data_IF_853064362495
#
_entry.id   IF_853064362495
#
_cell.length_a   1.000
_cell.length_b   1.000
_cell.length_c   1.000
_cell.angle_alpha   90.00
_cell.angle_beta   90.00
_cell.angle_gamma   90.00
#
_symmetry.space_group_name_H-M   'P 1'
#
loop_
_entity.id
_entity.type
_entity.pdbx_description
1 polymer ?
#
# COMPACT_ATOMS: atom_id res chain seq x y z
N UNK A 1 -27.78 -4.98 8.14
CA UNK A 1 -26.55 -6.40 7.77
C UNK A 1 -25.50 -5.93 7.98
N UNK A 2 -24.61 -6.59 8.95
CA UNK A 2 -23.34 -5.61 8.92
C UNK A 2 -21.93 -6.61 8.03
N UNK A 3 -21.32 -5.76 7.50
CA UNK A 3 -20.14 -6.30 6.53
C UNK A 3 -19.15 -7.82 6.94
N UNK A 4 -19.62 -8.88 6.83
CA UNK A 4 -18.71 -9.77 7.29
C UNK A 4 -16.96 -9.90 6.52
N UNK A 5 -16.78 -9.04 6.64
CA UNK A 5 -14.96 -9.17 6.23
C UNK A 5 -14.11 -10.38 6.93
N UNK A 6 -14.48 -11.36 6.36
CA UNK A 6 -13.39 -12.63 6.70
C UNK A 6 -12.23 -12.44 5.96
N UNK A 7 -11.11 -12.34 7.45
CA UNK A 7 -9.71 -12.82 7.10
C UNK A 7 -8.86 -11.12 6.69
N UNK A 8 -10.05 -10.31 6.21
CA UNK A 8 -9.66 -9.33 5.73
C UNK A 8 -8.34 -8.30 7.24
N UNK A 9 -7.50 -8.43 7.19
CA UNK A 9 -6.60 -7.36 7.98
C UNK A 9 -6.85 -5.73 7.62
N UNK A 10 -6.77 -5.51 6.63
CA UNK A 10 -6.43 -4.04 6.03
C UNK A 10 -7.55 -3.54 4.56
N UNK A 11 -8.00 -2.66 4.75
CA UNK A 11 -8.90 -1.69 3.81
C UNK A 11 -7.63 -0.25 3.18
N UNK A 12 -7.29 -0.66 2.00
CA UNK A 12 -6.40 0.61 1.36
C UNK A 12 -7.59 1.60 0.51
N UNK A 13 -7.59 2.29 0.78
CA UNK A 13 -8.20 3.44 0.16
C UNK A 13 -6.58 4.11 -0.41
N UNK A 14 -7.22 4.22 -2.02
CA UNK A 14 -6.27 4.96 -3.13
C UNK A 14 -6.53 5.96 -4.25
N UNK A 15 -5.61 6.77 -4.53
CA UNK A 15 -6.22 7.59 -5.87
C UNK A 15 -6.71 9.10 -5.93
N UNK A 16 -5.74 9.77 -6.38
CA UNK A 16 -5.98 11.06 -6.50
C UNK A 16 -5.96 11.96 -4.88
N UNK A 17 -6.61 12.41 -5.41
CA UNK A 17 -7.37 13.33 -3.93
C UNK A 17 -8.52 12.71 -2.92
N UNK A 18 -8.38 11.93 -2.75
CA UNK A 18 -9.47 10.77 -1.69
C UNK A 18 -10.23 11.84 -0.65
N UNK A 19 -9.55 12.96 -0.34
CA UNK A 19 -10.13 13.50 1.00
C UNK A 19 -11.60 14.51 -0.20
N UNK A 20 -11.10 15.02 -1.25
CA UNK A 20 -12.14 16.19 -1.73
C UNK A 20 -13.23 14.89 -2.65
N UNK A 21 -13.42 13.57 -2.64
CA UNK A 21 -14.01 12.96 -3.23
C UNK A 21 -15.18 12.67 -2.04
N UNK A 22 -16.19 12.77 -2.79
CA UNK A 22 -17.66 13.06 -2.06
C UNK A 22 -18.24 12.01 -1.32
N UNK A 23 -17.62 10.51 -1.76
CA UNK A 23 -18.34 9.34 -0.66
C UNK A 23 -17.40 8.57 -0.19
N UNK A 24 -16.20 9.42 0.08
CA UNK A 24 -15.14 8.84 0.75
C UNK A 24 -15.74 8.69 2.47
N UNK A 25 -16.14 9.74 3.23
CA UNK A 25 -16.46 9.58 4.44
C UNK A 25 -17.69 8.40 4.66
N UNK A 26 -18.91 8.31 3.58
CA UNK A 26 -19.89 7.30 3.72
C UNK A 26 -18.78 5.99 4.10
N UNK A 27 -17.99 5.21 2.42
CA UNK A 27 -17.43 4.33 2.43
C UNK A 27 -16.20 4.42 3.74
N UNK A 28 -15.60 5.17 4.44
CA UNK A 28 -14.79 4.44 5.52
C UNK A 28 -16.15 4.38 6.81
N UNK A 29 -17.10 5.15 7.28
CA UNK A 29 -18.17 4.73 8.25
C UNK A 29 -18.38 3.00 7.86
N UNK A 30 -18.95 2.99 6.50
CA UNK A 30 -19.02 1.46 6.56
C UNK A 30 -18.29 0.09 6.35
N UNK A 31 -17.02 0.75 6.54
CA UNK A 31 -15.64 0.39 6.74
C UNK A 31 -15.75 -0.04 7.88
N UNK A 32 -15.69 1.23 8.79
CA UNK A 32 -15.61 1.53 10.50
C UNK A 32 -16.51 -0.07 11.46
N UNK A 33 -17.64 0.73 10.93
CA UNK A 33 -18.64 -0.42 11.23
C UNK A 33 -19.04 -1.89 10.76
N UNK A 34 -17.95 -2.26 10.07
CA UNK A 34 -17.75 -3.83 10.17
C UNK A 34 -17.74 -4.55 11.26
N UNK A 35 -17.88 -5.91 11.03
CA UNK A 35 -17.72 -6.68 12.64
C UNK A 35 -16.83 -6.91 13.00
N UNK A 36 -15.62 -7.28 12.16
CA UNK A 36 -14.13 -7.47 11.75
C UNK A 36 -13.38 -6.18 12.25
N UNK A 37 -13.77 -5.40 12.10
CA UNK A 37 -12.97 -3.90 12.30
C UNK A 37 -11.48 -3.72 11.43
N UNK A 38 -11.29 -3.83 10.59
CA UNK A 38 -10.10 -3.69 9.97
C UNK A 38 -8.79 -2.71 10.13
N UNK A 39 -7.91 -2.89 10.03
CA UNK A 39 -6.78 -1.70 9.89
C UNK A 39 -7.53 -0.74 8.62
N UNK A 40 -8.23 0.20 8.31
CA UNK A 40 -8.20 1.42 7.51
C UNK A 40 -7.27 2.32 7.03
N UNK A 41 -6.77 2.05 5.69
CA UNK A 41 -5.83 3.19 5.16
C UNK A 41 -6.10 3.75 4.45
N UNK A 42 -5.77 5.13 4.44
CA UNK A 42 -5.56 6.00 3.15
C UNK A 42 -4.62 6.37 2.59
N UNK A 43 -4.31 5.95 1.15
CA UNK A 43 -2.91 6.17 0.77
C UNK A 43 -3.03 7.80 0.21
N UNK A 44 -1.83 8.49 0.21
CA UNK A 44 -2.45 10.01 -0.31
C UNK A 44 -0.67 10.44 -0.18
N UNK A 45 -0.73 11.38 -1.48
CA UNK A 45 0.23 11.99 -1.68
C UNK A 45 0.74 13.58 -0.86
N UNK A 46 1.46 13.81 0.33
CA UNK A 46 1.46 14.84 1.11
C UNK A 46 0.87 16.07 0.68
N UNK A 47 0.77 16.35 -0.63
CA UNK A 47 0.47 17.96 -1.17
C UNK A 47 -1.13 17.81 -0.92
N UNK A 48 -2.20 16.44 -1.10
CA UNK A 48 -2.92 16.70 -0.79
C UNK A 48 -3.84 17.24 0.54
N UNK A 49 -2.51 16.36 1.23
CA UNK A 49 -3.41 16.83 2.86
C UNK A 49 -2.99 18.32 2.87
N UNK A 50 -2.03 19.27 2.54
CA UNK A 50 -1.87 20.39 2.98
C UNK A 50 -3.13 21.16 2.71
N UNK A 51 -3.52 22.13 4.23
CA UNK A 51 -4.50 22.93 4.35
C UNK A 51 -6.14 22.38 4.15
N UNK A 52 -5.42 20.99 4.40
CA UNK A 52 -7.18 20.23 4.28
C UNK A 52 -7.87 19.99 5.65
N UNK A 53 -8.40 20.86 6.02
CA UNK A 53 -9.04 20.92 6.95
C UNK A 53 -10.33 19.86 7.01
N UNK A 54 -11.02 19.33 6.19
CA UNK A 54 -11.62 18.15 6.72
C UNK A 54 -10.76 16.55 7.43
N UNK A 55 -9.31 17.05 7.45
CA UNK A 55 -8.98 15.79 8.34
C UNK A 55 -9.21 16.18 10.12
N UNK A 56 -10.22 17.42 10.60
CA UNK A 56 -10.16 17.70 11.29
C UNK A 56 -11.61 16.75 11.76
N UNK A 57 -12.34 16.11 10.97
CA UNK A 57 -13.26 15.55 11.48
C UNK A 57 -12.98 14.09 12.52
N UNK A 58 -14.21 14.15 13.42
CA UNK A 58 -13.64 12.69 14.48
C UNK A 58 -13.30 11.55 13.76
N UNK A 59 -13.65 11.53 12.67
CA UNK A 59 -13.87 9.87 11.58
C UNK A 59 -12.54 9.25 11.30
N UNK A 60 -11.62 10.87 11.30
CA UNK A 60 -9.92 10.57 10.84
C UNK A 60 -9.22 10.31 11.87
N UNK A 61 -9.59 10.37 13.00
CA UNK A 61 -9.06 10.06 14.03
C UNK A 61 -8.95 8.67 14.53
N UNK A 62 -9.84 7.65 13.69
CA UNK A 62 -9.65 6.27 13.58
C UNK A 62 -9.22 5.80 11.97
N UNK A 63 -8.66 6.40 11.37
CA UNK A 63 -7.53 6.09 10.51
C UNK A 63 -6.47 6.56 10.16
N UNK A 64 -5.42 5.76 9.16
CA UNK A 64 -4.34 5.60 9.65
C UNK A 64 -3.86 5.78 7.69
N UNK A 65 -2.97 6.58 7.82
CA UNK A 65 -2.43 6.70 6.72
C UNK A 65 -1.06 6.17 5.69
N UNK A 66 -0.56 6.20 4.75
CA UNK A 66 0.09 6.00 3.69
C UNK A 66 0.50 7.84 3.38
N UNK A 67 1.52 8.46 3.37
CA UNK A 67 1.70 9.32 2.67
C UNK A 67 2.92 9.64 2.17
N UNK A 68 2.64 9.78 0.95
CA UNK A 68 3.76 9.53 -0.09
C UNK A 68 4.13 11.20 -0.57
N UNK A 69 5.67 10.79 -0.37
CA UNK A 69 6.67 11.84 -0.77
C UNK A 69 8.36 11.48 -1.56
N UNK A 70 8.44 12.18 -2.42
CA UNK A 70 9.51 12.44 -3.43
C UNK A 70 10.70 13.01 -2.83
N UNK A 71 11.48 12.54 -3.21
CA UNK A 71 12.98 13.57 -3.10
C UNK A 71 12.99 14.68 -3.77
N UNK A 72 12.57 14.63 -5.14
CA UNK A 72 12.48 15.64 -5.97
C UNK A 72 11.02 17.13 -5.48
N UNK A 73 10.26 16.64 -5.11
CA UNK A 73 8.82 16.97 -4.21
C UNK A 73 9.42 17.94 -3.03
N UNK A 74 10.57 17.25 -2.38
CA UNK A 74 11.45 18.27 -1.37
C UNK A 74 11.93 18.87 -1.65
N UNK A 75 13.39 18.35 -2.67
CA UNK A 75 14.08 19.16 -3.07
C UNK A 75 14.38 19.92 -4.12
N UNK A 76 12.95 20.23 -4.77
CA UNK A 76 13.22 20.78 -5.87
C UNK A 76 13.50 22.47 -5.79
N UNK A 77 13.77 23.33 -6.48
CA UNK A 77 14.37 24.57 -6.27
C UNK A 77 13.92 25.81 -5.86
N UNK A 78 13.14 25.51 -4.82
CA UNK A 78 12.38 26.35 -3.89
C UNK A 78 12.96 25.13 -2.37
N UNK A 79 13.99 24.64 -2.21
CA UNK A 79 14.39 23.22 -1.31
C UNK A 79 14.10 24.01 0.35
N UNK A 80 13.66 25.08 1.00
CA UNK A 80 13.63 25.02 2.51
C UNK A 80 12.48 25.25 2.18
N UNK A 81 11.76 25.19 1.77
CA UNK A 81 10.12 25.84 1.65
C UNK A 81 8.99 24.64 1.80
N UNK A 82 9.71 23.24 1.10
CA UNK A 82 8.65 22.42 0.86
C UNK A 82 8.91 21.50 2.03
N UNK A 83 10.29 21.27 2.36
CA UNK A 83 10.32 20.79 3.55
C UNK A 83 9.92 21.00 4.81
N UNK A 84 9.98 22.27 4.85
CA UNK A 84 9.48 23.10 6.00
C UNK A 84 7.74 22.87 6.11
N UNK A 85 7.16 22.92 4.70
CA UNK A 85 5.49 22.74 4.33
C UNK A 85 5.39 21.31 5.08
N UNK A 86 6.06 20.02 4.41
CA UNK A 86 6.10 19.02 4.92
C UNK A 86 5.98 18.61 5.90
N UNK A 87 7.09 19.13 6.91
CA UNK A 87 7.03 19.22 8.59
C UNK A 87 6.00 19.71 8.78
N UNK A 88 5.17 20.89 8.43
CA UNK A 88 4.13 21.17 8.99
C UNK A 88 2.58 20.15 8.71
N UNK A 89 2.86 19.65 7.82
CA UNK A 89 1.80 18.75 7.77
C UNK A 89 1.69 17.88 7.80
N UNK A 90 3.76 16.77 8.40
CA UNK A 90 3.40 15.53 9.10
C UNK A 90 2.96 16.07 10.99
N UNK A 91 2.93 17.22 11.33
CA UNK A 91 2.17 17.60 12.66
C UNK A 91 1.53 17.94 12.49
N UNK A 92 0.32 18.17 11.23
CA UNK A 92 -1.02 18.43 11.58
C UNK A 92 -1.24 17.01 11.41
N UNK A 93 -1.07 16.04 10.62
CA UNK A 93 -1.50 14.62 10.62
C UNK A 93 -1.56 13.52 11.93
N UNK A 94 -0.54 14.40 12.66
CA UNK A 94 -0.26 13.73 13.65
C UNK A 94 -1.15 13.99 14.86
N UNK A 95 -1.72 15.18 14.60
CA UNK A 95 -2.86 15.97 15.39
C UNK A 95 -4.68 15.07 15.54
N UNK A 96 -4.54 14.90 13.79
CA UNK A 96 -5.81 14.20 13.49
C UNK A 96 -6.04 13.14 13.21
N UNK A 97 -5.18 12.45 12.97
CA UNK A 97 -5.30 11.07 12.35
C UNK A 97 -4.99 10.05 13.39
N UNK A 98 -5.04 8.41 13.49
CA UNK A 98 -4.61 7.68 14.31
C UNK A 98 -3.37 7.46 14.01
N UNK A 99 -2.76 7.49 12.87
CA UNK A 99 -0.94 6.83 13.01
C UNK A 99 -1.01 6.63 11.04
N UNK A 100 0.20 7.51 11.09
CA UNK A 100 0.86 7.73 9.78
C UNK A 100 2.44 7.12 9.55
N UNK A 101 1.98 6.19 8.21
CA UNK A 101 3.57 5.67 8.26
C UNK A 101 3.79 6.45 6.60
N UNK A 102 5.22 6.73 6.10
CA UNK A 102 5.47 7.34 5.28
C UNK A 102 5.93 6.75 4.29
N UNK A 103 5.72 6.79 2.75
CA UNK A 103 6.50 6.28 1.55
C UNK A 103 7.51 7.16 0.97
N UNK A 104 8.40 6.89 1.07
CA UNK A 104 9.65 7.66 0.30
C UNK A 104 10.00 7.58 -1.05
N UNK A 105 9.70 8.11 -2.22
CA UNK A 105 9.89 7.44 -3.29
C UNK A 105 11.05 8.29 -3.93
N UNK A 106 12.33 7.38 -4.12
CA UNK A 106 13.51 7.92 -4.39
C UNK A 106 12.77 7.96 -6.44
N UNK A 107 12.94 9.29 -6.42
CA UNK A 107 13.00 9.44 -7.76
C UNK A 107 13.74 10.63 -8.63
N UNK A 108 14.81 10.87 -7.97
CA UNK A 108 15.66 11.58 -8.55
C UNK A 108 17.12 11.23 -8.28
N UNK A 109 18.34 11.16 -9.27
CA UNK A 109 19.59 10.58 -9.21
C UNK A 109 20.35 11.68 -8.50
N UNK A 110 20.09 12.95 -8.94
CA UNK A 110 20.59 14.54 -8.66
C UNK A 110 21.11 15.18 -7.21
N UNK A 111 20.06 14.20 -6.76
CA UNK A 111 19.58 14.51 -4.92
C UNK A 111 21.03 13.91 -4.10
N UNK A 112 21.76 14.01 -3.64
CA UNK A 112 23.02 14.09 -2.65
C UNK A 112 22.07 13.06 -1.93
N UNK A 113 22.92 11.05 -1.42
CA UNK A 113 22.34 10.19 -0.78
C UNK A 113 22.54 11.07 0.73
N UNK A 114 23.46 11.51 1.12
CA UNK A 114 23.63 12.03 2.09
C UNK A 114 22.69 13.40 2.69
N UNK A 115 22.29 13.95 1.82
CA UNK A 115 20.96 14.45 1.83
C UNK A 115 19.57 14.19 2.05
N UNK A 116 19.44 13.44 1.26
CA UNK A 116 18.37 12.35 1.55
C UNK A 116 18.27 11.91 3.07
N UNK A 117 19.44 11.24 3.26
CA UNK A 117 19.68 10.67 4.87
C UNK A 117 19.49 10.96 5.90
N UNK A 118 19.84 12.44 5.61
CA UNK A 118 19.87 13.57 6.98
C UNK A 118 18.32 13.58 7.10
N UNK A 119 17.64 14.29 5.85
CA UNK A 119 16.17 14.08 5.84
C UNK A 119 15.33 13.58 6.69
N UNK A 120 15.56 11.82 6.11
CA UNK A 120 14.95 10.99 6.58
C UNK A 120 15.38 10.71 8.08
N UNK A 121 16.24 10.87 8.81
CA UNK A 121 16.75 10.52 9.82
C UNK A 121 16.25 11.82 10.96
N UNK A 122 16.21 13.15 9.96
CA UNK A 122 15.09 14.23 11.02
C UNK A 122 13.50 13.25 11.39
N UNK A 123 13.30 12.98 10.02
CA UNK A 123 11.76 12.39 10.46
C UNK A 123 11.72 11.47 11.06
N UNK A 124 12.28 10.18 11.20
CA UNK A 124 12.16 9.35 11.90
C UNK A 124 12.30 9.80 13.11
N UNK A 125 13.67 10.33 13.31
CA UNK A 125 13.74 10.35 15.00
C UNK A 125 12.44 11.96 15.76
N UNK A 126 11.75 12.77 14.99
CA UNK A 126 11.18 12.99 15.81
C UNK A 126 9.32 12.62 15.69
N UNK A 127 8.82 11.58 14.51
CA UNK A 127 7.79 11.54 14.68
C UNK A 127 7.43 9.92 15.35
N UNK A 128 8.43 8.94 15.25
CA UNK A 128 9.34 7.66 15.48
C UNK A 128 8.26 7.24 14.44
N UNK A 129 8.02 7.56 13.25
CA UNK A 129 7.34 6.13 12.09
C UNK A 129 8.03 5.05 11.37
N UNK A 130 7.73 4.60 10.75
CA UNK A 130 7.91 3.82 9.53
C UNK A 130 8.06 4.78 8.82
N UNK A 131 9.19 4.31 7.30
CA UNK A 131 9.45 4.85 6.35
C UNK A 131 9.29 3.87 5.21
N UNK A 132 8.81 3.46 4.46
CA UNK A 132 8.99 2.75 3.23
C UNK A 132 9.73 3.38 2.14
N UNK A 133 11.15 2.80 1.68
CA UNK A 133 11.30 3.23 0.68
C UNK A 133 11.61 2.50 -0.64
N UNK A 134 10.57 3.23 -1.48
CA UNK A 134 10.00 2.73 -3.28
C UNK A 134 11.27 3.20 -4.17
N UNK A 135 11.61 2.45 -4.57
CA UNK A 135 12.44 2.37 -6.10
C UNK A 135 11.81 2.68 -7.19
N UNK A 136 11.86 3.42 -8.08
CA UNK A 136 11.44 3.30 -9.23
C UNK A 136 12.36 2.13 -10.01
N UNK A 137 11.39 1.10 -11.07
CA UNK A 137 12.09 0.53 -11.58
C UNK A 137 11.54 0.94 -12.65
N UNK A 138 13.14 0.80 -13.91
CA UNK A 138 13.49 0.78 -15.17
C UNK A 138 13.75 -0.41 -16.03
N UNK A 139 14.14 -0.40 -17.41
CA UNK A 139 14.34 -1.26 -18.56
C UNK A 139 15.82 -1.56 -18.51
N UNK A 140 16.75 -0.76 -17.29
CA UNK A 140 17.99 -0.61 -17.06
C UNK A 140 18.18 -1.54 -16.00
N UNK A 141 17.18 -1.19 -15.09
CA UNK A 141 17.22 -1.77 -13.24
C UNK A 141 16.18 -3.29 -13.09
N UNK A 142 16.45 -3.90 -14.19
CA UNK A 142 15.55 -5.14 -13.77
C UNK A 142 15.63 -5.91 -12.98
N UNK A 143 17.04 -5.64 -12.21
CA UNK A 143 17.40 -6.35 -11.47
C UNK A 143 16.97 -6.51 -9.58
N UNK A 144 16.25 -6.88 -9.19
CA UNK A 144 15.42 -6.85 -7.54
C UNK A 144 16.33 -7.97 -6.76
N UNK A 145 16.86 -7.41 -5.80
CA UNK A 145 17.82 -8.39 -5.28
C UNK A 145 16.38 -9.25 -3.93
N UNK A 146 15.77 -9.80 -4.02
CA UNK A 146 15.16 -10.61 -3.09
C UNK A 146 15.10 -10.89 -2.10
N UNK A 147 16.71 -11.19 -1.96
CA UNK A 147 17.14 -12.05 -0.93
C UNK A 147 17.39 -10.80 0.59
N UNK A 148 17.51 -9.73 0.31
CA UNK A 148 17.11 -8.67 1.22
C UNK A 148 15.84 -8.03 1.88
N UNK A 149 14.80 -9.04 1.23
CA UNK A 149 13.15 -9.01 1.58
C UNK A 149 12.90 -9.87 2.26
N UNK A 150 14.04 -11.41 2.27
CA UNK A 150 13.53 -12.57 2.70
C UNK A 150 12.99 -12.33 4.18
N UNK A 151 11.90 -12.58 5.34
CA UNK A 151 11.99 -12.83 6.24
C UNK A 151 11.00 -13.71 7.07
N UNK A 152 11.73 -14.90 7.80
CA UNK A 152 11.11 -15.80 7.66
C UNK A 152 10.98 -16.09 9.32
N UNK A 153 10.00 -15.96 9.76
CA UNK A 153 9.26 -16.52 10.98
C UNK A 153 8.16 -17.73 11.15
N UNK A 154 8.16 -18.64 11.45
CA UNK A 154 7.16 -19.98 12.15
C UNK A 154 5.45 -19.14 11.61
N UNK A 155 5.35 -18.23 11.94
CA UNK A 155 3.89 -17.08 11.66
C UNK A 155 3.97 -17.00 10.10
N UNK A 156 5.25 -15.91 9.29
CA UNK A 156 5.19 -15.91 7.79
C UNK A 156 5.58 -17.00 7.09
N UNK A 157 5.78 -17.81 7.55
CA UNK A 157 6.41 -19.20 7.31
C UNK A 157 4.58 -19.85 6.88
N UNK A 158 3.98 -20.21 8.07
CA UNK A 158 2.67 -20.69 7.50
C UNK A 158 1.36 -19.65 6.53
N UNK A 159 1.72 -18.52 7.11
CA UNK A 159 1.18 -17.74 6.43
C UNK A 159 1.45 -17.96 4.99
N UNK A 160 2.87 -17.71 4.36
CA UNK A 160 3.12 -17.82 2.87
C UNK A 160 2.82 -19.08 2.41
N UNK A 161 2.44 -20.74 3.07
CA UNK A 161 2.65 -21.63 2.82
C UNK A 161 0.92 -21.55 2.05
N UNK A 162 -0.16 -20.56 2.66
CA UNK A 162 -1.70 -21.07 2.18
C UNK A 162 -2.07 -19.70 1.93
N UNK A 163 -0.85 -18.48 2.20
CA UNK A 163 -1.95 -17.46 1.13
C UNK A 163 -0.15 -16.59 0.19
N UNK A 164 -0.96 -15.75 0.15
CA UNK A 164 0.31 -14.72 -0.50
C UNK A 164 0.76 -13.97 0.12
N UNK A 165 2.18 -13.71 -0.02
CA UNK A 165 2.82 -12.41 1.33
C UNK A 165 2.53 -11.61 1.46
N UNK A 166 2.23 -10.98 0.22
CA UNK A 166 2.00 -8.95 0.30
C UNK A 166 0.68 -9.23 -0.09
N UNK A 167 -0.27 -10.05 -0.20
CA UNK A 167 -1.88 -9.95 -0.67
C UNK A 167 -2.90 -10.47 0.18
N UNK A 168 -2.51 -11.26 1.17
CA UNK A 168 -3.28 -12.11 2.10
C UNK A 168 -4.25 -11.13 3.08
N UNK A 169 -5.02 -10.90 2.94
CA UNK A 169 -6.02 -9.97 4.20
C UNK A 169 -6.04 -8.76 3.65
N UNK A 170 -5.55 -7.97 2.61
CA UNK A 170 -5.79 -7.09 2.13
C UNK A 170 -6.93 -6.76 0.53
N UNK A 171 -7.21 -5.23 0.98
CA UNK A 171 -8.66 -5.52 -0.33
C UNK A 171 -8.07 -3.74 -0.69
N UNK A 172 -7.99 -3.06 -1.46
CA UNK A 172 -8.52 -1.66 -1.93
C UNK A 172 -9.79 -1.16 -2.62
N UNK A 173 -9.90 0.37 -2.46
CA UNK A 173 -11.07 1.08 -3.03
C UNK A 173 -10.26 2.00 -3.22
N UNK A 174 -10.60 1.93 -4.72
CA UNK A 174 -10.35 3.51 -5.57
C UNK A 174 -11.06 4.35 -5.20
N UNK A 175 -10.81 5.77 -5.80
CA UNK A 175 -10.95 7.03 -5.63
C UNK A 175 -12.79 7.02 -6.78
N UNK A 176 -12.66 6.19 -7.83
CA UNK A 176 -13.93 5.64 -8.00
C UNK A 176 -14.99 4.79 -7.04
N UNK A 177 -14.76 4.19 -6.58
CA UNK A 177 -15.54 3.02 -5.86
C UNK A 177 -15.01 1.32 -6.50
N UNK A 178 -14.16 1.53 -7.23
CA UNK A 178 -13.35 0.20 -7.66
C UNK A 178 -12.95 -0.75 -6.51
N UNK A 179 -13.21 -2.03 -6.61
CA UNK A 179 -12.54 -2.84 -5.58
C UNK A 179 -11.68 -3.98 -6.21
N UNK A 180 -10.19 -3.94 -5.54
CA UNK A 180 -8.97 -4.34 -5.99
C UNK A 180 -8.31 -5.19 -5.13
N UNK A 181 -7.08 -6.20 -5.36
CA UNK A 181 -6.54 -6.92 -4.41
C UNK A 181 -5.33 -6.07 -3.91
N UNK A 182 -5.27 -4.74 -4.87
CA UNK A 182 -3.86 -4.16 -4.61
C UNK A 182 -4.02 -2.80 -4.84
N UNK A 183 -2.97 -1.75 -4.97
CA UNK A 183 -3.51 -0.57 -5.37
C UNK A 183 -2.22 -0.39 -6.48
N UNK A 184 -1.77 -1.48 -6.53
CA UNK A 184 -1.02 -1.58 -8.10
C UNK A 184 -1.20 -2.24 -8.91
N UNK A 185 -2.47 -2.97 -8.59
CA UNK A 185 -3.28 -4.03 -9.54
C UNK A 185 -4.55 -3.05 -10.17
N UNK A 186 -4.18 -2.18 -11.06
CA UNK A 186 -5.32 -1.26 -11.76
C UNK A 186 -6.61 -2.06 -12.42
N UNK A 187 -5.89 -3.15 -12.80
CA UNK A 187 -6.43 -3.39 -14.13
C UNK A 187 -7.26 -4.82 -13.34
N UNK A 188 -7.21 -5.00 -12.11
CA UNK A 188 -7.60 -6.44 -11.50
C UNK A 188 -8.77 -5.57 -11.23
N UNK A 189 -10.03 -5.31 -11.35
CA UNK A 189 -11.43 -4.99 -10.85
C UNK A 189 -11.79 -6.56 -10.06
N UNK A 190 -12.37 -6.32 -9.01
CA UNK A 190 -12.80 -7.49 -8.23
C UNK A 190 -14.37 -7.14 -8.05
N UNK A 191 -14.52 -5.72 -8.25
CA UNK A 191 -15.88 -5.32 -8.05
C UNK A 191 -16.32 -3.32 -7.60
N UNK A 192 -17.34 -2.95 -7.50
CA UNK A 192 -17.74 -1.81 -7.86
C UNK A 192 -18.84 -1.36 -6.60
N UNK A 193 -18.21 -0.55 -5.56
CA UNK A 193 -18.99 0.27 -4.93
C UNK A 193 -20.36 1.34 -5.58
N UNK A 194 -20.12 1.73 -6.10
CA UNK A 194 -20.72 2.73 -7.02
C UNK A 194 -22.06 2.20 -7.97
N UNK A 195 -21.48 1.10 -8.67
CA UNK A 195 -22.47 0.32 -9.30
C UNK A 195 -22.98 -0.71 -8.10
N UNK A 196 -22.64 -1.06 -7.06
CA UNK A 196 -23.47 -2.20 -6.38
C UNK A 196 -22.66 -2.26 -4.73
N UNK A 197 -23.70 -1.58 -3.70
CA UNK A 197 -23.85 -1.04 -2.88
C UNK A 197 -22.77 -2.55 -1.74
N UNK A 198 -23.74 -3.82 -1.71
CA UNK A 198 -23.32 -4.96 -1.74
C UNK A 198 -21.64 -5.81 -2.32
N UNK A 199 -21.20 -4.80 -3.21
CA UNK A 199 -19.88 -5.11 -4.05
C UNK A 199 -19.34 -5.98 -2.78
N UNK A 200 -18.68 -5.06 -1.91
CA UNK A 200 -17.73 -5.42 -0.75
C UNK A 200 -18.21 -6.99 -0.15
N UNK A 201 -19.70 -7.13 -0.20
CA UNK A 201 -19.90 -8.37 0.26
C UNK A 201 -19.54 -9.79 -0.68
N UNK A 202 -20.04 -9.69 -1.84
CA UNK A 202 -20.16 -10.27 -2.85
C UNK A 202 -18.65 -10.64 -2.97
N UNK A 203 -17.87 -10.03 -3.10
CA UNK A 203 -16.42 -10.67 -3.23
C UNK A 203 -15.93 -11.64 -2.50
N UNK A 204 -16.44 -11.69 -0.94
CA UNK A 204 -16.36 -13.28 -0.94
C UNK A 204 -17.23 -14.09 -0.57
N UNK A 205 -18.57 -13.51 -0.66
CA UNK A 205 -19.60 -15.00 -0.92
C UNK A 205 -19.01 -15.45 -2.64
N UNK A 206 -18.45 -14.96 -3.17
CA UNK A 206 -18.31 -15.32 -4.61
C UNK A 206 -16.68 -16.18 -4.66
N UNK A 207 -15.70 -15.60 -3.28
CA UNK A 207 -14.64 -15.89 -3.27
C UNK A 207 -13.76 -15.16 -4.80
N UNK A 208 -14.26 -14.28 -4.99
CA UNK A 208 -13.47 -13.36 -6.05
C UNK A 208 -12.08 -12.87 -5.60
N UNK A 209 -11.73 -12.64 -4.58
CA UNK A 209 -10.37 -12.19 -3.57
C UNK A 209 -9.46 -13.85 -3.94
N UNK A 210 -9.68 -14.87 -3.54
CA UNK A 210 -9.43 -15.93 -2.92
C UNK A 210 -8.22 -16.41 -4.39
N UNK A 211 -8.63 -15.61 -5.58
CA UNK A 211 -7.75 -15.99 -6.51
C UNK A 211 -6.20 -14.79 -6.77
N UNK A 212 -6.52 -14.44 -5.91
CA UNK A 212 -5.23 -13.32 -5.37
C UNK A 212 -4.76 -13.54 -3.59
N UNK A 213 -5.61 -13.79 -2.62
CA UNK A 213 -5.22 -14.15 -1.49
C UNK A 213 -4.28 -15.47 -1.31
N UNK A 214 -5.15 -16.66 -2.07
CA UNK A 214 -4.24 -18.00 -1.94
C UNK A 214 -3.36 -18.54 -3.15
N UNK A 215 -2.94 -17.40 -3.91
CA UNK A 215 -2.10 -17.54 -4.92
C UNK A 215 -1.07 -17.18 -4.51
N UNK A 216 -0.26 -18.33 -3.16
CA UNK A 216 1.02 -18.10 -2.70
C UNK A 216 2.01 -19.14 -3.73
N UNK A 217 3.68 -18.60 -3.15
CA UNK A 217 4.61 -18.83 -3.99
C UNK A 217 4.84 -20.38 -4.79
N UNK A 218 4.16 -21.41 -3.86
CA UNK A 218 3.86 -22.41 -3.92
C UNK A 218 3.19 -23.00 -5.91
N UNK A 219 2.14 -21.90 -6.07
CA UNK A 219 1.56 -22.20 -6.60
C UNK A 219 2.09 -21.14 -8.16
N UNK A 220 3.15 -20.78 -8.36
CA UNK A 220 3.91 -20.18 -9.45
C UNK A 220 4.76 -20.95 -9.80
N UNK A 221 4.92 -21.07 -11.08
CA UNK A 221 5.83 -22.19 -11.80
C UNK A 221 7.52 -22.10 -11.55
N UNK A 222 7.92 -20.56 -11.50
CA UNK A 222 9.49 -20.73 -11.21
C UNK A 222 9.28 -20.84 -9.85
N UNK A 223 8.53 -20.71 -8.75
CA UNK A 223 8.90 -20.61 -7.58
C UNK A 223 8.72 -22.01 -6.40
N UNK A 224 7.19 -22.61 -7.49
CA UNK A 224 6.92 -24.26 -6.84
C UNK A 224 8.19 -25.34 -6.26
N UNK A 225 9.23 -25.17 -6.82
CA UNK A 225 10.41 -26.07 -6.70
C UNK A 225 11.40 -25.20 -5.89
N UNK A 226 11.20 -24.14 -5.85
CA UNK A 226 12.06 -23.04 -4.65
C UNK A 226 12.65 -23.39 -3.24
N UNK A 227 13.39 -23.36 -2.74
CA UNK A 227 13.46 -23.80 -1.10
C UNK A 227 13.14 -22.49 -0.35
N UNK A 228 13.06 -21.56 -1.38
CA UNK A 228 12.82 -20.46 -0.41
C UNK A 228 11.50 -19.33 -0.27
N UNK A 229 10.44 -20.71 -1.46
CA UNK A 229 9.62 -19.90 -1.68
C UNK A 229 8.49 -19.86 -0.29
N UNK A 230 8.53 -19.89 0.84
CA UNK A 230 7.52 -19.44 1.98
C UNK A 230 8.06 -18.87 2.87
N UNK A 231 10.02 -18.02 2.65
CA UNK A 231 10.47 -17.40 3.34
C UNK A 231 10.83 -16.03 2.47
N UNK A 232 10.18 -15.91 1.25
CA UNK A 232 10.53 -15.34 -0.09
C UNK A 232 9.39 -14.11 -0.25
N UNK A 233 9.43 -13.21 0.13
CA UNK A 233 8.39 -11.92 -0.22
C UNK A 233 8.50 -11.47 -1.63
N UNK A 234 7.32 -11.12 -2.37
CA UNK A 234 7.75 -9.98 -3.67
C UNK A 234 6.33 -9.61 -4.23
N UNK A 235 6.31 -8.04 -4.73
CA UNK A 235 5.26 -7.68 -5.61
C UNK A 235 4.99 -7.85 -6.36
N UNK A 236 3.74 -9.17 -5.90
CA UNK A 236 2.34 -9.49 -7.03
C UNK A 236 2.52 -8.47 -8.37
N UNK A 237 1.77 -7.17 -8.25
CA UNK A 237 1.17 -6.59 -8.80
C UNK A 237 2.67 -6.42 -9.89
N UNK A 238 4.20 -5.38 -9.63
CA UNK A 238 5.23 -6.18 -10.61
C UNK A 238 5.02 -7.02 -11.20
N UNK A 239 5.54 -8.22 -10.54
CA UNK A 239 5.73 -9.19 -11.01
C UNK A 239 4.65 -9.69 -12.24
N UNK A 240 3.30 -9.08 -11.94
CA UNK A 240 1.78 -9.19 -12.87
C UNK A 240 2.36 -8.67 -14.40
N UNK A 241 2.75 -7.21 -14.31
CA UNK A 241 2.70 -6.17 -15.20
C UNK A 241 4.27 -6.84 -15.92
N UNK A 242 5.08 -6.93 -15.15
CA UNK A 242 6.34 -7.56 -16.19
C UNK A 242 6.64 -8.78 -16.97
N UNK A 243 5.48 -9.77 -16.51
CA UNK A 243 5.32 -10.34 -16.90
C UNK A 243 4.37 -11.15 -17.90
N UNK A 244 3.60 -9.92 -17.59
CA UNK A 244 2.07 -9.83 -18.99
C UNK A 244 1.17 -10.73 -17.98
N UNK A 245 1.32 -11.61 -17.08
CA UNK A 245 0.73 -12.78 -16.52
C UNK A 245 0.53 -13.01 -14.86
N UNK A 246 -0.80 -13.01 -14.36
CA UNK A 246 -0.72 -12.97 -12.75
C UNK A 246 0.16 -13.62 -12.14
N UNK A 247 0.30 -15.02 -12.41
CA UNK A 247 0.72 -15.96 -11.97
C UNK A 247 2.45 -15.73 -12.87
N UNK A 248 2.60 -14.69 -13.56
CA UNK A 248 4.37 -15.00 -14.21
C UNK A 248 5.35 -14.32 -13.43
N UNK A 249 6.28 -15.24 -13.52
CA UNK A 249 7.77 -14.50 -12.86
C UNK A 249 8.78 -13.81 -13.09
N UNK A 250 8.73 -12.72 -13.61
CA UNK A 250 10.04 -12.11 -14.37
C UNK A 250 11.10 -11.68 -13.44
N UNK A 251 11.09 -10.79 -11.94
CA UNK A 251 12.43 -10.11 -11.44
C UNK A 251 12.54 -11.29 -10.62
N UNK A 252 12.93 -12.44 -10.61
CA UNK A 252 13.99 -13.61 -9.69
C UNK A 252 14.33 -14.06 -10.64
N UNK A 253 15.89 -13.66 -10.09
CA UNK A 253 17.23 -14.39 -11.03
C UNK A 253 17.37 -16.35 -10.46
N UNK A 254 16.91 -16.58 -9.27
CA UNK A 254 16.94 -17.66 -8.93
C UNK A 254 16.89 -19.02 -9.21
N UNK A 255 16.30 -18.60 -10.42
CA UNK A 255 15.51 -20.08 -11.40
C UNK A 255 16.57 -19.56 -12.87
N UNK A 256 17.17 -19.44 -13.33
CA UNK A 256 18.02 -19.50 -14.41
C UNK A 256 19.21 -20.47 -14.09
#
# INVERSE_FOLDING_TARGET
CKLNLHNVHSIIFYGGDLLSYINTENLLDICLNSEKKPEIWILLHWRHIRNNKILEKEIYKKINFYITFSASDIFDGENEKNFSLFMKTLNYMKEYTKKFELTFVQDSEEISEFKIKDMLDIIINKYKTKIYISKLLDENNKSFMNHLFMRVSPKIFWNNYYYHPCLNGTITLNAEGKILPCPSMENEIIGDVAENENALKEIFLENKIDKYWKLHLGKIEKCKNCIYRFGCFECRAIEAKTSQRLNGKSLCKKGE
#
